data_IF_483841031258
#
_entry.id   IF_483841031258
#
_cell.length_a   1.000
_cell.length_b   1.000
_cell.length_c   1.000
_cell.angle_alpha   90.00
_cell.angle_beta   90.00
_cell.angle_gamma   90.00
#
_symmetry.space_group_name_H-M   'P 1'
#
loop_
_entity.id
_entity.type
_entity.pdbx_description
1 polymer ?
#
# COMPACT_ATOMS: atom_id res chain seq x y z
N UNK A 1 -6.56 -20.89 5.71
CA UNK A 1 -6.76 -20.96 3.63
C UNK A 1 -5.87 -20.18 3.46
N UNK A 2 -5.04 -19.95 2.77
CA UNK A 2 -4.30 -18.70 1.90
C UNK A 2 -4.79 -17.91 1.52
N UNK A 3 -4.56 -16.29 1.07
CA UNK A 3 -5.79 -15.50 0.60
C UNK A 3 -4.73 -14.76 -0.55
N UNK A 4 -5.07 -14.39 -1.87
CA UNK A 4 -4.22 -14.29 -2.64
C UNK A 4 -4.31 -12.72 -2.54
N UNK A 5 -3.07 -11.95 -2.50
CA UNK A 5 -3.13 -10.81 -2.38
C UNK A 5 -2.86 -9.82 -3.97
N UNK A 6 -3.35 -8.97 -4.38
CA UNK A 6 -3.09 -8.48 -5.53
C UNK A 6 -2.85 -6.88 -5.42
N UNK A 7 -1.60 -6.11 -6.07
CA UNK A 7 -1.71 -4.59 -5.54
C UNK A 7 -1.61 -4.35 -7.29
N UNK A 8 -2.87 -3.76 -7.32
CA UNK A 8 -3.18 -2.72 -8.97
C UNK A 8 -2.18 -1.06 -8.60
N UNK A 9 -1.29 -0.89 -9.61
CA UNK A 9 -0.99 0.85 -9.87
C UNK A 9 -1.27 1.43 -11.15
N UNK A 10 -2.02 2.76 -11.04
CA UNK A 10 -2.14 3.01 -12.64
C UNK A 10 -0.67 3.71 -13.40
N UNK A 11 -0.50 2.97 -14.63
CA UNK A 11 0.42 2.59 -15.32
C UNK A 11 1.86 1.92 -14.66
N UNK A 12 1.37 1.22 -14.30
CA UNK A 12 2.98 -0.26 -13.56
C UNK A 12 2.22 -1.59 -13.14
N UNK A 13 2.97 -2.45 -14.93
CA UNK A 13 1.95 -3.60 -14.80
C UNK A 13 3.16 -4.69 -14.56
N UNK A 14 2.22 -5.47 -13.26
CA UNK A 14 2.94 -6.80 -12.91
C UNK A 14 2.86 -7.92 -13.99
N UNK A 15 2.52 -9.20 -13.38
CA UNK A 15 2.98 -10.49 -13.85
C UNK A 15 2.03 -11.82 -13.21
N UNK A 16 1.13 -10.88 -12.79
CA UNK A 16 -0.11 -11.64 -11.96
C UNK A 16 -1.18 -12.30 -13.13
N UNK A 17 -1.27 -13.81 -12.90
CA UNK A 17 -2.09 -14.26 -13.80
C UNK A 17 -2.96 -14.80 -12.97
N UNK A 18 -3.95 -14.06 -12.31
CA UNK A 18 -5.29 -14.51 -11.72
C UNK A 18 -6.40 -13.93 -12.30
N UNK A 19 -7.23 -14.63 -12.66
CA UNK A 19 -8.80 -14.47 -13.35
C UNK A 19 -9.05 -13.20 -12.91
N UNK A 20 -9.61 -12.43 -13.31
CA UNK A 20 -9.41 -10.49 -13.15
C UNK A 20 -8.66 -9.94 -12.25
N UNK A 21 -7.61 -10.11 -12.22
CA UNK A 21 -6.43 -9.72 -11.87
C UNK A 21 -5.14 -9.54 -12.93
N UNK A 22 -5.39 -9.71 -13.98
CA UNK A 22 -4.21 -10.48 -14.68
C UNK A 22 -3.10 -8.82 -15.24
N UNK A 23 -2.05 -9.27 -15.08
CA UNK A 23 -1.01 -8.01 -15.14
C UNK A 23 -1.31 -7.02 -13.95
N UNK A 24 -1.25 -7.69 -12.68
CA UNK A 24 -1.46 -6.88 -11.61
C UNK A 24 0.15 -7.62 -10.90
N UNK A 25 0.41 -7.10 -9.92
CA UNK A 25 1.30 -7.23 -9.01
C UNK A 25 0.58 -8.31 -7.98
N UNK A 26 1.53 -9.59 -7.79
CA UNK A 26 1.65 -10.50 -6.83
C UNK A 26 2.11 -10.25 -5.80
N UNK A 27 1.30 -9.94 -4.64
CA UNK A 27 2.11 -9.61 -2.80
C UNK A 27 1.77 -10.46 -2.14
N UNK A 28 3.46 -11.06 -1.31
CA UNK A 28 2.79 -11.82 -0.82
C UNK A 28 2.47 -11.73 1.08
N UNK A 29 2.74 -9.93 1.56
CA UNK A 29 2.63 -9.78 2.57
C UNK A 29 2.96 -8.13 2.67
N UNK A 30 1.69 -7.80 3.42
CA UNK A 30 2.01 -6.42 3.69
C UNK A 30 1.43 -6.13 5.19
N UNK A 31 2.00 -4.74 5.56
CA UNK A 31 1.22 -4.08 7.07
C UNK A 31 1.23 -2.51 6.65
N UNK A 32 0.28 -1.92 7.26
CA UNK A 32 -0.15 -0.77 7.54
C UNK A 32 -0.75 -0.49 8.94
N UNK A 33 -0.41 0.82 9.38
CA UNK A 33 -1.16 1.01 10.60
C UNK A 33 -1.39 2.44 10.35
N UNK A 34 -1.84 3.06 11.57
CA UNK A 34 -2.38 4.48 11.78
C UNK A 34 -2.28 4.18 13.31
N UNK A 35 -1.82 5.71 13.96
CA UNK A 35 -1.74 6.05 15.41
C UNK A 35 -2.80 7.57 15.56
N UNK A 36 -3.00 7.36 17.00
CA UNK A 36 -3.87 8.32 17.46
C UNK A 36 -2.88 8.73 18.62
N UNK A 37 -2.98 10.52 18.44
CA UNK A 37 -2.32 11.36 19.34
C UNK A 37 -3.10 11.58 20.47
N UNK A 38 -4.54 11.79 20.66
CA UNK A 38 -5.24 12.02 21.26
C UNK A 38 -5.59 11.27 22.69
N UNK A 39 -5.70 12.35 23.45
CA UNK A 39 -5.75 11.41 24.81
C UNK A 39 -6.75 11.36 25.76
N UNK A 40 -7.41 10.27 26.62
CA UNK A 40 -8.72 10.42 27.65
C UNK A 40 -8.14 10.87 28.43
N UNK A 41 -7.07 11.00 29.13
CA UNK A 41 -6.60 11.62 30.23
C UNK A 41 -7.00 13.10 30.28
N UNK A 42 -7.37 13.96 29.81
CA UNK A 42 -7.98 14.91 29.97
C UNK A 42 -9.83 15.44 29.75
N UNK A 43 -9.68 16.19 30.82
CA UNK A 43 -11.74 16.09 30.53
C UNK A 43 -12.04 17.47 30.48
N UNK A 44 -13.30 17.57 30.42
CA UNK A 44 -13.74 19.01 29.67
C UNK A 44 -13.57 19.61 28.26
N UNK A 45 -13.66 18.39 27.41
CA UNK A 45 -13.58 18.72 25.80
C UNK A 45 -11.96 18.70 24.73
N UNK A 46 -11.07 18.58 26.18
CA UNK A 46 -9.28 18.86 25.47
C UNK A 46 -8.13 18.10 25.14
N UNK A 47 -8.68 16.63 24.66
CA UNK A 47 -8.30 15.57 24.33
C UNK A 47 -7.37 15.23 22.66
N UNK A 48 -7.66 16.69 22.38
CA UNK A 48 -7.70 16.68 20.71
C UNK A 48 -6.23 16.39 20.20
N UNK A 49 -6.37 15.51 19.05
CA UNK A 49 -5.31 14.64 18.45
C UNK A 49 -5.60 15.04 17.09
N UNK A 50 -3.98 14.42 16.30
CA UNK A 50 -4.20 14.32 15.18
C UNK A 50 -3.84 12.73 14.82
N UNK A 51 -4.52 11.83 13.73
CA UNK A 51 -4.23 10.99 12.97
C UNK A 51 -2.72 11.04 12.12
N UNK A 52 -1.91 10.15 12.52
CA UNK A 52 -0.72 9.52 11.24
C UNK A 52 -0.74 8.38 11.18
N UNK A 53 -1.30 8.76 9.52
CA UNK A 53 -0.96 7.25 8.86
C UNK A 53 -0.07 6.70 8.28
N UNK A 54 0.82 5.62 8.51
CA UNK A 54 1.78 5.37 8.02
C UNK A 54 2.18 4.60 6.58
N UNK A 55 3.35 4.53 5.89
CA UNK A 55 3.01 3.74 4.65
C UNK A 55 2.47 2.72 4.87
N UNK A 56 2.32 2.54 3.91
CA UNK A 56 2.15 0.61 3.31
C UNK A 56 3.41 0.05 3.23
N UNK A 57 3.62 -0.96 3.73
CA UNK A 57 4.84 -1.51 3.63
C UNK A 57 4.56 -3.04 2.70
N UNK A 58 4.59 -3.27 1.88
CA UNK A 58 4.11 -4.86 1.32
C UNK A 58 5.89 -5.65 0.45
N UNK A 59 5.61 -6.76 0.82
CA UNK A 59 6.34 -7.65 0.28
C UNK A 59 5.84 -8.24 -1.51
N UNK A 60 7.25 -7.99 -2.49
CA UNK A 60 6.45 -8.80 -3.41
C UNK A 60 7.59 -9.28 -4.36
N UNK A 61 7.48 -10.24 -5.22
CA UNK A 61 8.74 -11.00 -6.34
C UNK A 61 9.25 -9.71 -6.88
N UNK A 62 10.26 -10.23 -7.62
CA UNK A 62 10.76 -9.21 -8.34
C UNK A 62 10.51 -9.67 -9.96
N UNK A 63 9.62 -8.81 -10.38
CA UNK A 63 8.74 -9.05 -12.10
C UNK A 63 8.87 -7.60 -12.56
N UNK A 64 8.11 -7.72 -14.01
CA UNK A 64 8.13 -6.19 -14.68
C UNK A 64 7.68 -5.17 -13.98
N UNK A 65 7.23 -4.92 -12.93
CA UNK A 65 6.95 -3.75 -12.25
C UNK A 65 8.40 -3.00 -11.28
N UNK A 66 8.94 -4.66 -11.14
CA UNK A 66 10.12 -3.71 -10.14
C UNK A 66 11.17 -2.48 -10.68
N UNK A 67 11.11 -2.52 -12.02
CA UNK A 67 12.22 -1.14 -12.64
C UNK A 67 11.28 -0.03 -12.71
N UNK A 68 10.00 -0.29 -12.66
CA UNK A 68 9.11 0.86 -13.05
C UNK A 68 8.90 1.45 -11.78
N UNK A 69 8.70 1.10 -10.56
CA UNK A 69 8.58 1.04 -9.21
C UNK A 69 9.97 1.57 -8.78
N UNK A 70 10.94 1.51 -9.11
CA UNK A 70 12.31 2.14 -8.78
C UNK A 70 12.81 3.34 -9.82
N UNK A 71 12.02 3.05 -11.06
CA UNK A 71 12.11 4.31 -11.32
C UNK A 71 11.20 5.65 -10.79
N UNK A 72 10.05 5.29 -10.49
CA UNK A 72 8.97 6.25 -10.20
C UNK A 72 9.53 6.46 -8.88
N UNK A 73 10.61 6.07 -7.78
CA UNK A 73 10.84 6.55 -6.68
C UNK A 73 11.84 7.08 -7.15
N UNK A 74 12.82 6.64 -7.67
CA UNK A 74 14.09 7.91 -8.31
C UNK A 74 13.84 9.19 -8.51
N UNK A 75 12.74 8.96 -9.71
CA UNK A 75 12.08 10.53 -10.02
C UNK A 75 11.06 11.35 -8.92
N UNK A 76 10.99 10.82 -7.66
CA UNK A 76 10.02 10.91 -7.02
C UNK A 76 8.90 11.57 -7.58
N UNK A 77 7.96 10.46 -8.83
CA UNK A 77 6.86 10.03 -9.20
C UNK A 77 5.96 9.69 -8.57
N UNK A 78 4.68 10.76 -8.35
CA UNK A 78 3.48 10.30 -7.46
C UNK A 78 2.84 9.58 -8.84
N UNK A 79 2.20 8.07 -8.42
CA UNK A 79 1.75 7.30 -9.18
C UNK A 79 0.20 7.29 -8.48
N UNK A 80 -0.66 7.74 -9.58
CA UNK A 80 -2.07 8.74 -9.62
C UNK A 80 -3.00 7.74 -8.55
N UNK A 81 -2.96 6.12 -8.93
CA UNK A 81 -3.68 5.19 -7.85
C UNK A 81 -3.49 4.25 -7.78
N UNK A 82 -3.48 3.94 -6.45
CA UNK A 82 -3.25 2.24 -6.06
C UNK A 82 -3.97 1.81 -5.02
N UNK A 83 -4.39 0.20 -5.61
CA UNK A 83 -5.26 -0.56 -5.31
C UNK A 83 -4.79 -1.51 -4.59
N UNK A 84 -5.24 -2.15 -3.62
CA UNK A 84 -4.72 -3.65 -2.69
C UNK A 84 -5.83 -4.76 -2.80
N UNK A 85 -5.85 -5.63 -2.67
CA UNK A 85 -6.78 -6.52 -3.13
C UNK A 85 -6.69 -7.90 -2.19
N UNK A 86 -7.27 -8.31 -1.09
CA UNK A 86 -6.90 -9.37 -0.17
C UNK A 86 -7.91 -10.61 -0.32
#
# INVERSE_FOLDING_TARGET
MAVDILLKIEGVDGESVIDGHEGEIDVLSWSWGMTQSGSMHVGGGGGSGKVNIQDISLTKYVDKASTNLMRACCNGEHLKEAILTV
#
